data_IF_465082969690
#
_entry.id   IF_465082969690
#
_cell.length_a   1.000
_cell.length_b   1.000
_cell.length_c   1.000
_cell.angle_alpha   90.00
_cell.angle_beta   90.00
_cell.angle_gamma   90.00
#
_symmetry.space_group_name_H-M   'P 1'
#
loop_
_entity.id
_entity.type
_entity.pdbx_description
1 polymer ?
#
# COMPACT_ATOMS: atom_id res chain seq x y z
N UNK A 1 -1.82 -23.13 24.38
CA UNK A 1 -2.24 -22.09 23.22
C UNK A 1 -1.11 -21.71 23.35
N UNK A 2 -0.36 -21.42 21.96
CA UNK A 2 0.63 -20.09 21.60
C UNK A 2 -0.46 -18.99 21.73
N UNK A 3 0.63 -18.19 22.76
CA UNK A 3 -0.08 -16.62 22.73
C UNK A 3 0.53 -15.92 22.08
N UNK A 4 0.82 -15.61 20.90
CA UNK A 4 1.66 -14.47 20.63
C UNK A 4 1.64 -13.02 21.53
N UNK A 5 2.79 -12.86 21.71
CA UNK A 5 3.00 -11.73 22.88
C UNK A 5 1.97 -10.29 22.26
N UNK A 6 1.55 -9.37 23.12
CA UNK A 6 1.18 -8.47 22.99
C UNK A 6 2.13 -7.30 22.23
N UNK A 7 1.95 -6.87 21.14
CA UNK A 7 2.30 -6.15 20.16
C UNK A 7 3.10 -5.14 20.67
N UNK A 8 4.61 -5.39 20.68
CA UNK A 8 5.48 -4.15 20.89
C UNK A 8 6.41 -3.38 20.48
N UNK A 9 5.59 -3.26 18.84
CA UNK A 9 5.83 -2.76 17.73
C UNK A 9 5.07 -2.04 16.67
N UNK A 10 4.10 -0.96 17.31
CA UNK A 10 3.56 -0.02 16.56
C UNK A 10 4.38 0.68 15.34
N UNK A 11 4.09 -0.13 14.11
CA UNK A 11 4.80 1.06 12.66
C UNK A 11 4.29 2.31 12.58
N UNK A 12 4.38 3.66 12.73
CA UNK A 12 4.17 4.82 12.42
C UNK A 12 5.02 5.07 11.22
N UNK A 13 4.19 6.47 10.38
CA UNK A 13 4.88 7.22 9.96
C UNK A 13 6.11 7.74 10.01
N UNK A 14 7.18 7.68 8.72
CA UNK A 14 8.32 8.11 9.36
C UNK A 14 8.98 6.46 9.86
N UNK A 15 8.64 5.72 10.39
CA UNK A 15 9.59 4.78 10.62
C UNK A 15 9.88 4.05 9.34
N UNK A 16 11.27 3.58 9.42
CA UNK A 16 12.00 2.33 8.62
C UNK A 16 11.68 1.09 8.81
N UNK A 17 10.60 1.07 7.15
CA UNK A 17 9.83 -0.61 6.68
C UNK A 17 10.91 -1.70 7.27
N UNK A 18 10.42 -2.73 8.49
CA UNK A 18 10.96 -3.82 8.39
C UNK A 18 11.35 -4.73 7.39
N UNK A 19 12.95 -4.90 7.27
CA UNK A 19 13.39 -5.70 6.02
C UNK A 19 13.02 -7.35 6.54
N UNK A 20 12.95 -8.27 5.72
CA UNK A 20 12.64 -9.81 6.02
C UNK A 20 13.06 -10.73 4.52
N UNK A 21 12.98 -11.96 4.84
CA UNK A 21 13.41 -12.59 3.73
C UNK A 21 12.07 -13.15 3.75
N UNK A 22 11.92 -13.80 2.39
CA UNK A 22 10.71 -14.57 2.44
C UNK A 22 10.43 -15.28 1.09
N UNK A 23 9.40 -16.13 1.59
CA UNK A 23 9.18 -17.10 -0.05
C UNK A 23 7.63 -15.98 -0.70
N UNK A 24 7.79 -16.04 -2.19
CA UNK A 24 6.93 -15.92 -2.90
C UNK A 24 6.79 -16.42 -4.13
N UNK A 25 5.79 -15.94 -4.63
CA UNK A 25 5.13 -16.67 -5.83
C UNK A 25 6.10 -16.27 -7.17
N UNK A 26 6.70 -15.83 -6.90
CA UNK A 26 7.96 -15.21 -7.81
C UNK A 26 9.48 -16.10 -7.37
N UNK A 27 9.56 -16.73 -6.15
CA UNK A 27 10.50 -17.18 -5.80
C UNK A 27 11.28 -15.97 -4.27
N UNK A 28 12.47 -16.79 -3.70
CA UNK A 28 12.75 -16.04 -2.56
C UNK A 28 13.00 -14.44 -2.40
N UNK A 29 12.84 -13.50 -1.92
CA UNK A 29 13.29 -12.02 -2.15
C UNK A 29 13.85 -11.67 -0.44
N UNK A 30 14.21 -10.81 -0.73
CA UNK A 30 14.96 -9.85 0.36
C UNK A 30 14.08 -8.75 0.37
N UNK A 31 13.35 -8.06 1.44
CA UNK A 31 12.56 -7.37 1.20
C UNK A 31 12.90 -5.52 0.50
N UNK A 32 13.97 -5.69 1.49
CA UNK A 32 14.65 -4.04 1.24
C UNK A 32 15.52 -4.31 -0.22
N UNK A 33 16.30 -5.11 -1.06
CA UNK A 33 16.73 -5.70 -2.11
C UNK A 33 15.78 -5.95 -3.18
N UNK A 34 14.75 -6.52 -3.32
CA UNK A 34 13.46 -6.55 -4.06
C UNK A 34 12.80 -5.28 -4.42
N UNK A 35 12.75 -4.07 -3.11
CA UNK A 35 12.05 -3.13 -3.41
C UNK A 35 12.88 -1.79 -3.95
N UNK A 36 14.73 -2.47 -3.68
CA UNK A 36 15.89 -1.35 -4.24
C UNK A 36 15.16 0.18 -4.38
N UNK A 37 15.44 0.93 -5.60
CA UNK A 37 15.45 2.39 -5.38
C UNK A 37 14.09 2.90 -6.14
N UNK A 38 12.94 1.74 -6.42
CA UNK A 38 11.46 1.76 -6.40
C UNK A 38 10.80 2.34 -4.99
N UNK A 39 9.73 3.26 -5.45
CA UNK A 39 8.47 3.06 -4.07
C UNK A 39 7.78 1.49 -3.95
N UNK A 40 7.37 1.19 -3.26
CA UNK A 40 6.59 -0.02 -2.48
C UNK A 40 5.64 0.12 -2.17
N UNK A 41 4.41 -0.51 -2.13
CA UNK A 41 3.08 -1.01 -1.72
C UNK A 41 3.24 -2.34 -1.06
N UNK A 42 3.00 -2.38 0.10
CA UNK A 42 3.21 -3.87 0.73
C UNK A 42 1.72 -3.69 1.14
N UNK A 43 0.92 -4.51 0.72
CA UNK A 43 -0.47 -5.02 0.99
C UNK A 43 -1.23 -6.57 1.44
N UNK A 44 -1.80 -6.43 2.53
CA UNK A 44 -1.96 -7.71 3.26
C UNK A 44 -3.94 -8.44 2.67
N UNK A 45 -4.09 -9.59 2.14
CA UNK A 45 -5.30 -9.39 2.76
C UNK A 45 -5.95 -11.05 3.12
N UNK A 46 -6.40 -11.09 4.12
CA UNK A 46 -7.21 -11.98 5.07
C UNK A 46 -6.70 -13.32 4.78
N UNK A 47 -7.05 -13.69 3.55
CA UNK A 47 -6.84 -15.49 3.37
C UNK A 47 -7.32 -15.27 1.28
N UNK A 48 -6.81 -16.36 0.85
CA UNK A 48 -6.42 -16.69 -0.48
C UNK A 48 -8.57 -17.50 -0.53
N UNK A 49 -8.62 -17.49 -1.60
CA UNK A 49 -10.04 -18.22 -1.75
C UNK A 49 -11.21 -17.71 -1.38
N UNK A 50 -11.09 -16.58 -0.93
CA UNK A 50 -12.16 -15.48 -0.35
C UNK A 50 -12.38 -14.43 -1.74
N UNK A 51 -13.98 -14.02 -1.50
CA UNK A 51 -14.51 -12.97 -2.42
C UNK A 51 -13.99 -11.78 -2.38
N UNK A 52 -13.73 -11.14 -1.57
CA UNK A 52 -13.56 -9.78 -1.31
C UNK A 52 -11.96 -9.44 -2.01
N UNK A 53 -10.90 -10.41 -1.75
CA UNK A 53 -9.73 -10.73 -2.06
C UNK A 53 -9.45 -10.54 -3.28
N UNK A 54 -10.34 -11.51 -3.66
CA UNK A 54 -10.15 -12.31 -5.64
C UNK A 54 -10.47 -10.75 -6.27
N UNK A 55 -11.67 -10.05 -6.00
CA UNK A 55 -12.15 -8.55 -6.60
C UNK A 55 -10.42 -7.69 -6.37
N UNK A 56 -10.09 -7.70 -5.05
CA UNK A 56 -8.89 -6.62 -4.80
C UNK A 56 -7.24 -7.11 -5.32
N UNK A 57 -7.12 -8.45 -5.44
CA UNK A 57 -6.05 -8.78 -6.60
C UNK A 57 -6.13 -8.83 -8.01
N UNK A 58 -7.39 -9.35 -8.41
CA UNK A 58 -7.39 -8.42 -9.65
C UNK A 58 -7.34 -7.01 -9.91
N UNK A 59 -7.68 -6.33 -8.83
CA UNK A 59 -7.58 -4.86 -9.34
C UNK A 59 -6.30 -4.47 -9.42
N UNK A 60 -5.39 -4.73 -8.72
CA UNK A 60 -3.56 -4.45 -8.15
C UNK A 60 -3.32 -5.07 -9.63
N UNK A 61 -3.77 -6.30 -10.09
CA UNK A 61 -3.05 -7.09 -11.52
C UNK A 61 -3.51 -5.91 -12.71
N UNK A 62 -4.55 -5.51 -12.55
CA UNK A 62 -4.93 -4.44 -14.00
C UNK A 62 -4.19 -3.69 -14.30
N UNK A 63 -3.93 -2.34 -12.52
CA UNK A 63 -3.24 -2.03 -12.35
C UNK A 63 -1.77 -1.73 -12.40
N UNK A 64 -1.03 -2.22 -13.15
CA UNK A 64 0.49 -2.43 -12.76
C UNK A 64 1.00 -1.47 -13.42
N UNK A 65 0.15 -1.31 -14.67
CA UNK A 65 0.83 0.23 -15.30
C UNK A 65 1.06 1.48 -14.59
N UNK A 66 0.03 1.49 -13.81
CA UNK A 66 -0.18 2.40 -13.11
C UNK A 66 0.29 2.69 -12.02
N UNK A 67 1.27 1.74 -11.23
CA UNK A 67 2.41 1.84 -10.23
C UNK A 67 3.30 1.56 -10.73
N UNK A 68 3.43 0.88 -12.23
CA UNK A 68 4.72 0.77 -12.72
C UNK A 68 5.19 2.65 -13.19
N UNK A 69 4.05 3.16 -13.82
CA UNK A 69 4.74 4.32 -14.64
C UNK A 69 5.27 5.42 -13.19
N UNK A 70 4.75 5.09 -12.04
CA UNK A 70 5.53 5.85 -10.53
C UNK A 70 6.37 5.65 -9.93
N UNK A 71 6.77 4.68 -10.99
CA UNK A 71 8.29 3.79 -9.72
C UNK A 71 7.66 2.95 -8.80
N UNK A 72 6.50 2.55 -8.81
CA UNK A 72 6.12 1.93 -7.62
C UNK A 72 5.87 0.29 -7.82
N UNK A 73 6.74 -0.56 -6.83
CA UNK A 73 6.58 -2.07 -6.84
C UNK A 73 5.64 -2.38 -5.88
N UNK A 74 4.65 -3.41 -6.37
CA UNK A 74 3.75 -3.77 -5.24
C UNK A 74 3.67 -5.06 -5.13
N UNK A 75 3.47 -5.61 -3.52
CA UNK A 75 3.42 -7.05 -3.11
C UNK A 75 2.55 -7.45 -2.46
N UNK A 76 1.94 -8.25 -2.62
CA UNK A 76 0.67 -9.18 -1.92
C UNK A 76 1.46 -10.15 -0.47
N UNK A 77 0.45 -9.84 0.77
CA UNK A 77 0.74 -11.13 1.39
C UNK A 77 -0.49 -11.77 2.63
N UNK A 78 -0.42 -12.81 2.42
CA UNK A 78 -1.18 -13.52 3.21
C UNK A 78 -0.68 -14.88 4.13
N UNK A 79 -1.36 -15.24 5.13
CA UNK A 79 -0.84 -16.21 5.72
C UNK A 79 -1.40 -18.03 5.44
N UNK A 80 -1.77 -17.51 3.50
CA UNK A 80 -1.66 -19.41 3.39
C UNK A 80 -0.37 -19.37 2.74
N UNK A 81 -0.05 -20.64 1.89
CA UNK A 81 1.27 -21.49 1.44
C UNK A 81 1.50 -20.92 -0.20
N UNK A 82 2.54 -21.02 -0.59
CA UNK A 82 2.91 -21.02 -2.00
C UNK A 82 2.30 -21.36 -2.35
N UNK A 83 1.21 -23.03 -2.51
CA UNK A 83 0.60 -23.61 -3.01
C UNK A 83 -0.72 -22.94 -3.52
N UNK A 84 -1.17 -22.50 -2.53
CA UNK A 84 -2.75 -22.22 -2.11
C UNK A 84 -2.34 -21.07 -3.49
N UNK A 85 -1.69 -19.86 -3.05
CA UNK A 85 -1.24 -18.79 -4.12
C UNK A 85 -1.44 -19.15 -5.26
N UNK A 86 -0.39 -20.02 -5.68
CA UNK A 86 -0.46 -20.61 -7.05
C UNK A 86 -1.54 -21.29 -7.96
N UNK A 87 -2.37 -22.18 -6.75
CA UNK A 87 -3.68 -22.45 -7.45
C UNK A 87 -4.53 -21.15 -7.36
N UNK A 88 -4.93 -20.06 -6.56
CA UNK A 88 -5.28 -18.81 -6.55
C UNK A 88 -5.43 -18.15 -7.68
N UNK A 89 -3.98 -17.62 -8.09
CA UNK A 89 -3.99 -16.67 -9.12
C UNK A 89 -4.84 -17.36 -9.99
N UNK A 90 -4.77 -18.26 -10.10
CA UNK A 90 -5.92 -18.69 -12.29
C UNK A 90 -7.18 -18.73 -11.30
N UNK A 91 -7.72 -18.59 -10.24
CA UNK A 91 -9.49 -18.25 -9.97
C UNK A 91 -9.26 -16.39 -10.06
N UNK A 92 -8.55 -15.52 -10.09
CA UNK A 92 -8.52 -14.47 -10.05
C UNK A 92 -8.05 -13.85 -11.32
N UNK A 93 -7.02 -14.72 -12.06
CA UNK A 93 -6.93 -14.47 -13.22
C UNK A 93 -8.11 -14.56 -14.13
N UNK A 94 -9.20 -16.04 -14.10
CA UNK A 94 -10.48 -16.34 -14.66
C UNK A 94 -11.23 -15.64 -14.17
N UNK A 95 -11.19 -14.76 -12.80
CA UNK A 95 -12.39 -14.14 -12.69
C UNK A 95 -12.18 -12.17 -12.96
N UNK A 96 -11.34 -12.22 -12.78
CA UNK A 96 -10.75 -10.76 -13.14
C UNK A 96 -10.71 -10.13 -15.24
N UNK A 97 -10.36 -11.52 -15.33
CA UNK A 97 -10.54 -11.43 -16.47
C UNK A 97 -12.04 -11.42 -17.40
N UNK A 98 -13.20 -11.96 -16.86
CA UNK A 98 -14.32 -11.09 -16.76
C UNK A 98 -14.55 -9.34 -16.66
N UNK A 99 -13.82 -8.85 -15.92
CA UNK A 99 -13.67 -7.74 -15.91
C UNK A 99 -12.71 -6.27 -16.68
N UNK A 100 -11.78 -7.16 -17.17
CA UNK A 100 -10.57 -6.90 -17.98
C UNK A 100 -9.25 -7.30 -17.92
N UNK A 101 -8.24 -7.33 -18.89
CA UNK A 101 -7.40 -7.76 -18.95
C UNK A 101 -6.61 -7.44 -17.46
N UNK A 102 -6.24 -9.17 -16.96
CA UNK A 102 -5.53 -9.32 -15.29
C UNK A 102 -4.64 -10.43 -15.92
N UNK A 103 -3.93 -10.10 -14.97
CA UNK A 103 -2.75 -10.79 -15.44
C UNK A 103 -1.66 -10.92 -14.08
N UNK A 104 -2.17 -11.84 -12.87
CA UNK A 104 -1.31 -11.36 -11.63
C UNK A 104 0.08 -11.85 -11.84
N UNK A 105 1.33 -10.79 -12.01
CA UNK A 105 3.04 -10.69 -11.91
C UNK A 105 3.25 -10.46 -10.71
N UNK A 106 2.37 -9.54 -9.78
CA UNK A 106 3.46 -9.07 -8.57
C UNK A 106 3.40 -10.22 -7.67
N UNK A 107 4.46 -10.08 -6.72
CA UNK A 107 5.01 -11.55 -5.73
C UNK A 107 3.23 -11.71 -4.89
N UNK A 108 3.50 -12.69 -4.41
CA UNK A 108 2.24 -12.38 -3.15
C UNK A 108 2.83 -13.69 -2.57
N UNK A 109 3.49 -12.95 -0.75
CA UNK A 109 4.21 -13.72 0.42
C UNK A 109 3.32 -14.39 0.81
N UNK A 110 4.15 -15.81 0.77
CA UNK A 110 3.31 -16.94 1.69
C UNK A 110 4.12 -16.94 3.24
N UNK A 111 3.10 -16.21 4.21
CA UNK A 111 3.64 -15.82 5.61
C UNK A 111 2.53 -16.80 6.28
N UNK A 112 2.78 -18.20 6.46
CA UNK A 112 2.42 -19.36 6.63
C UNK A 112 2.72 -19.31 8.62
N UNK A 113 3.47 -18.55 9.23
CA UNK A 113 3.96 -18.50 10.29
C UNK A 113 3.29 -17.43 10.87
N UNK A 114 3.18 -16.26 10.10
CA UNK A 114 2.59 -15.16 10.57
C UNK A 114 3.64 -13.94 11.38
N UNK A 115 4.65 -13.81 10.73
CA UNK A 115 6.41 -13.61 11.01
C UNK A 115 6.08 -12.15 10.55
N UNK A 116 5.73 -12.43 9.31
CA UNK A 116 6.13 -10.71 8.45
C UNK A 116 4.82 -10.12 9.03
N UNK A 117 3.49 -10.70 9.05
CA UNK A 117 1.69 -9.84 9.43
C UNK A 117 2.31 -9.59 11.00
N UNK A 118 2.82 -10.46 11.86
CA UNK A 118 3.07 -9.53 13.20
C UNK A 118 3.79 -9.06 13.15
N UNK A 119 5.32 -8.54 12.27
CA UNK A 119 5.93 -7.21 12.75
C UNK A 119 5.65 -5.93 11.65
N UNK A 120 4.42 -6.24 11.16
CA UNK A 120 3.65 -5.37 10.06
C UNK A 120 2.46 -5.08 11.00
N UNK A 121 2.14 -5.54 12.03
CA UNK A 121 0.47 -5.24 13.06
C UNK A 121 -0.31 -5.48 11.94
N UNK A 122 -0.06 -6.69 10.94
CA UNK A 122 -1.20 -6.48 10.39
C UNK A 122 -2.21 -8.03 10.51
N UNK A 123 -2.13 -8.18 11.80
CA UNK A 123 -2.94 -9.41 12.72
C UNK A 123 -4.24 -9.17 13.21
N UNK A 124 -5.44 -9.29 13.08
CA UNK A 124 -6.75 -9.06 13.80
C UNK A 124 -6.46 -10.24 14.72
N UNK A 125 -6.69 -9.40 15.77
CA UNK A 125 -6.65 -10.16 17.25
C UNK A 125 -7.96 -10.20 17.76
N UNK A 126 -8.79 -8.57 17.85
CA UNK A 126 -10.00 -8.47 18.23
C UNK A 126 -11.17 -8.94 17.43
N UNK A 127 -10.73 -9.73 16.20
CA UNK A 127 -11.83 -10.00 15.41
C UNK A 127 -11.98 -12.00 15.85
N UNK A 128 -12.53 -12.34 16.42
CA UNK A 128 -12.79 -14.09 16.65
C UNK A 128 -13.10 -15.09 16.03
N UNK A 129 -13.67 -14.38 14.68
CA UNK A 129 -14.55 -14.72 13.81
C UNK A 129 -12.87 -15.31 12.12
N UNK A 130 -12.36 -14.05 12.47
CA UNK A 130 -11.30 -13.66 11.81
C UNK A 130 -9.92 -14.59 12.06
N UNK A 131 -10.07 -15.91 12.38
CA UNK A 131 -9.32 -16.94 12.69
C UNK A 131 -9.04 -18.43 11.65
N UNK A 132 -7.77 -18.71 11.57
CA UNK A 132 -7.91 -20.20 11.39
C UNK A 132 -8.45 -21.19 11.83
N UNK A 133 -8.11 -22.44 11.47
CA UNK A 133 -8.52 -23.65 11.95
C UNK A 133 -7.83 -23.86 13.26
N UNK A 134 -7.00 -23.13 13.51
CA UNK A 134 -5.49 -23.49 14.64
C UNK A 134 -6.30 -22.64 15.75
N UNK A 135 -6.95 -21.37 15.19
CA UNK A 135 -7.48 -20.15 16.24
C UNK A 135 -6.23 -19.33 16.04
N UNK A 136 -5.47 -19.12 14.84
CA UNK A 136 -4.68 -18.45 14.95
C UNK A 136 -5.13 -17.08 14.13
N UNK A 137 -5.14 -15.55 14.32
CA UNK A 137 -5.57 -14.65 13.85
C UNK A 137 -5.28 -14.36 11.96
N UNK A 138 -6.21 -14.58 10.79
CA UNK A 138 -5.61 -14.00 9.98
C UNK A 138 -5.20 -12.21 9.60
N UNK A 139 -4.77 -12.32 8.58
CA UNK A 139 -4.10 -10.83 8.38
C UNK A 139 -5.87 -10.09 8.00
N UNK A 140 -5.85 -8.91 8.69
CA UNK A 140 -6.66 -7.66 8.36
C UNK A 140 -5.87 -7.24 6.58
N UNK A 141 -7.15 -6.36 6.28
CA UNK A 141 -6.44 -5.63 4.64
C UNK A 141 -5.80 -4.01 4.78
N UNK A 142 -4.47 -4.27 5.52
CA UNK A 142 -3.70 -3.40 5.49
C UNK A 142 -3.00 -2.84 4.30
N UNK A 143 -2.54 -1.57 4.11
CA UNK A 143 -1.75 -1.27 2.84
C UNK A 143 -0.51 -0.74 4.00
N UNK A 144 0.97 -0.57 3.21
CA UNK A 144 1.59 0.28 3.47
C UNK A 144 2.58 0.75 2.38
N UNK A 145 2.41 2.16 2.35
CA UNK A 145 3.23 2.62 0.89
C UNK A 145 4.56 3.16 1.72
N UNK A 146 5.64 2.66 1.06
CA UNK A 146 6.80 2.86 1.42
C UNK A 146 7.80 3.37 0.21
N UNK A 147 8.57 4.73 0.41
CA UNK A 147 9.78 5.38 0.00
C UNK A 147 11.08 4.64 -0.17
N UNK A 148 11.83 4.58 -1.68
CA UNK A 148 13.14 4.38 -1.88
C UNK A 148 14.37 4.53 -0.76
N UNK A 149 13.86 5.06 0.51
CA UNK A 149 14.93 4.95 1.43
C UNK A 149 14.37 4.27 2.57
N UNK A 150 13.24 3.71 2.10
CA UNK A 150 12.35 2.75 2.92
C UNK A 150 11.72 3.26 4.10
N UNK A 151 11.21 4.36 3.99
CA UNK A 151 10.54 4.70 4.88
C UNK A 151 8.83 4.90 4.57
N UNK A 152 8.29 4.10 5.59
CA UNK A 152 6.56 4.45 5.68
C UNK A 152 5.78 5.41 5.48
N UNK A 153 5.19 6.09 4.70
CA UNK A 153 4.91 7.50 3.98
C UNK A 153 3.42 7.24 4.01
N UNK A 154 2.46 6.30 4.36
CA UNK A 154 0.84 5.94 4.41
C UNK A 154 0.93 4.27 4.68
N UNK A 155 -0.61 4.47 5.79
CA UNK A 155 -0.49 3.36 6.12
C UNK A 155 -2.07 3.79 5.89
N UNK A 156 -3.26 2.34 5.33
CA UNK A 156 -4.21 2.66 5.54
C UNK A 156 -4.65 0.59 6.07
N UNK A 157 -5.72 1.18 6.62
CA UNK A 157 -6.26 0.09 7.70
C UNK A 157 -8.06 -0.38 7.20
N UNK A 158 -8.15 -1.53 6.56
CA UNK A 158 -9.57 -1.83 6.25
C UNK A 158 -10.02 -3.48 7.16
N UNK A 159 -11.43 -3.28 7.78
CA UNK A 159 -11.50 -4.61 8.13
C UNK A 159 -11.99 -5.79 7.06
N UNK A 160 -11.68 -6.81 7.04
CA UNK A 160 -11.82 -7.88 6.16
C UNK A 160 -13.12 -7.86 4.94
N UNK A 161 -14.42 -7.13 5.84
CA UNK A 161 -15.71 -6.74 5.34
C UNK A 161 -15.58 -5.66 3.95
N UNK A 162 -14.57 -4.55 3.99
CA UNK A 162 -14.69 -3.62 3.15
C UNK A 162 -13.57 -3.83 2.60
N UNK A 163 -13.57 -4.06 1.07
CA UNK A 163 -12.81 -3.92 0.16
C UNK A 163 -12.40 -2.49 -0.27
N UNK A 164 -10.94 -2.04 -0.58
CA UNK A 164 -9.95 -0.94 -0.60
C UNK A 164 -10.06 -0.50 -1.73
N UNK A 165 -10.16 0.81 -1.79
CA UNK A 165 -10.27 1.77 -3.38
C UNK A 165 -8.47 2.21 -3.25
N UNK A 166 -8.58 1.52 -4.32
CA UNK A 166 -6.63 1.10 -5.38
C UNK A 166 -7.01 2.78 -5.75
N UNK A 167 -7.99 3.42 -6.64
CA UNK A 167 -8.10 4.92 -6.92
C UNK A 167 -7.54 5.68 -6.09
N UNK A 168 -7.69 5.70 -4.04
CA UNK A 168 -7.34 6.20 -3.47
C UNK A 168 -5.33 6.15 -2.84
N UNK A 169 -5.30 4.51 -2.94
CA UNK A 169 -3.71 4.50 -2.90
C UNK A 169 -3.47 5.34 -3.99
N UNK A 170 -3.29 4.82 -5.05
CA UNK A 170 -2.67 5.73 -6.42
C UNK A 170 -2.37 7.19 -6.27
N UNK A 171 -3.84 7.67 -5.81
CA UNK A 171 -4.11 9.04 -5.55
C UNK A 171 -3.07 9.97 -4.48
N UNK A 172 -2.99 8.72 -3.83
CA UNK A 172 -1.97 8.75 -2.42
C UNK A 172 -0.59 9.03 -3.08
N UNK A 173 -0.68 8.05 -3.65
CA UNK A 173 1.25 8.35 -4.42
C UNK A 173 1.64 9.38 -4.54
N UNK A 174 0.60 9.79 -5.74
CA UNK A 174 0.82 10.93 -6.62
C UNK A 174 0.82 11.96 -5.79
N UNK A 175 0.37 12.25 -4.25
CA UNK A 175 0.49 13.58 -3.86
C UNK A 175 1.50 13.73 -2.97
N UNK A 176 1.99 12.37 -2.48
CA UNK A 176 2.94 12.13 -1.10
C UNK A 176 3.98 12.34 -2.81
N UNK A 177 4.57 11.98 -3.75
CA UNK A 177 5.82 11.96 -4.46
C UNK A 177 5.83 13.63 -5.07
N UNK A 178 4.61 13.63 -5.51
CA UNK A 178 4.61 15.43 -5.94
C UNK A 178 4.85 16.44 -4.64
N UNK A 179 4.62 15.98 -3.41
CA UNK A 179 4.61 16.76 -2.13
C UNK A 179 6.75 16.79 -2.29
N UNK A 180 7.45 15.44 -2.33
CA UNK A 180 8.24 14.94 -2.69
C UNK A 180 9.31 15.92 -3.32
N UNK A 181 8.63 16.19 -4.68
CA UNK A 181 9.20 17.18 -5.13
C UNK A 181 9.35 18.22 -5.22
N UNK A 182 8.12 18.66 -4.86
CA UNK A 182 7.63 20.55 -5.14
C UNK A 182 7.48 20.75 -3.38
N UNK A 183 7.66 22.50 -3.07
CA UNK A 183 7.25 22.68 -2.05
C UNK A 183 6.36 23.31 -1.65
N UNK A 184 5.28 22.40 -1.58
CA UNK A 184 3.68 21.90 -2.16
C UNK A 184 2.86 20.80 -1.15
N UNK A 185 1.72 21.38 -0.88
CA UNK A 185 0.86 20.19 -0.14
C UNK A 185 -0.46 19.86 -1.38
N UNK A 186 -1.00 18.67 -0.79
CA UNK A 186 -2.17 18.52 -2.36
C UNK A 186 -3.66 18.95 -1.30
N UNK A 187 -4.85 19.82 -1.33
CA UNK A 187 -5.56 20.31 -0.63
C UNK A 187 -6.78 18.61 -0.19
N UNK A 188 -7.57 18.86 0.69
CA UNK A 188 -8.21 17.81 1.01
C UNK A 188 -9.43 17.30 -0.65
N UNK A 189 -9.09 15.91 -0.47
CA UNK A 189 -10.22 15.43 -1.73
C UNK A 189 -9.28 15.80 -3.53
N UNK A 190 -8.08 16.02 -2.89
CA UNK A 190 -7.43 16.47 -4.48
C UNK A 190 -7.44 15.12 -5.45
N UNK A 191 -7.18 15.68 -6.79
CA UNK A 191 -6.83 15.06 -7.92
C UNK A 191 -6.10 15.55 -8.69
N UNK A 192 -5.11 14.54 -9.66
CA UNK A 192 -4.30 15.17 -9.94
C UNK A 192 -4.75 15.74 -11.66
N UNK A 193 -3.82 16.91 -11.33
CA UNK A 193 -4.18 18.10 -12.47
C UNK A 193 -4.76 19.03 -11.81
N UNK A 194 -5.52 19.01 -10.18
CA UNK A 194 -6.14 20.32 -9.60
C UNK A 194 -5.01 20.96 -8.94
N UNK A 195 -5.47 22.43 -8.89
CA UNK A 195 -4.59 23.21 -7.66
C UNK A 195 -4.44 22.62 -6.46
N UNK A 196 -2.99 22.83 -6.07
CA UNK A 196 -2.34 22.55 -5.17
C UNK A 196 -2.25 23.61 -4.54
N UNK A 197 -1.72 23.24 -2.76
CA UNK A 197 -1.59 24.18 -2.04
C UNK A 197 0.45 24.55 -1.74
N UNK A 198 0.81 26.20 -2.00
CA UNK A 198 1.92 25.98 -1.80
C UNK A 198 2.40 25.90 0.02
N UNK A 199 3.27 25.16 0.28
CA UNK A 199 3.72 24.58 1.45
C UNK A 199 3.95 25.75 2.53
N UNK A 200 3.43 25.43 3.49
CA UNK A 200 3.59 26.97 4.70
C UNK A 200 4.61 27.77 4.88
N UNK A 201 6.20 26.63 4.71
CA UNK A 201 7.19 27.35 5.02
C UNK A 201 7.93 28.12 3.96
N UNK A 202 7.15 28.59 2.76
CA UNK A 202 7.63 28.98 1.46
C UNK A 202 7.13 30.41 1.98
N UNK A 203 8.02 31.68 1.78
CA UNK A 203 7.51 32.91 2.28
C UNK A 203 6.42 33.46 1.43
N UNK A 204 6.05 34.75 1.33
CA UNK A 204 5.40 35.47 0.87
C UNK A 204 6.25 35.66 -0.92
N UNK A 205 7.33 36.47 -0.28
CA UNK A 205 8.46 36.56 -1.68
C UNK A 205 9.20 35.24 -2.25
N UNK A 206 9.39 34.18 -1.60
CA UNK A 206 9.43 33.16 -2.38
C UNK A 206 8.48 32.84 -3.16
N UNK A 207 7.60 32.50 -2.74
CA UNK A 207 5.93 32.82 -3.57
C UNK A 207 6.17 33.10 -5.12
N UNK A 208 6.19 34.36 -5.48
CA UNK A 208 6.13 34.78 -6.00
C UNK A 208 7.41 34.30 -7.19
N UNK A 209 8.26 33.92 -7.14
CA UNK A 209 9.34 33.37 -7.77
C UNK A 209 9.02 31.99 -8.16
N UNK A 210 8.75 31.28 -6.91
CA UNK A 210 8.20 29.37 -7.26
C UNK A 210 7.23 29.20 -8.29
N UNK A 211 6.20 30.23 -7.67
CA UNK A 211 4.79 30.23 -8.16
C UNK A 211 4.32 31.04 -8.93
N UNK A 212 4.89 32.07 -10.07
CA UNK A 212 4.17 33.05 -10.15
C UNK A 212 3.02 33.08 -10.33
N UNK A 213 2.45 32.57 -10.55
CA UNK A 213 0.90 32.20 -11.24
C UNK A 213 -0.11 31.71 -9.96
N UNK A 214 0.53 31.91 -8.88
CA UNK A 214 -0.42 31.58 -6.96
C UNK A 214 -1.16 32.66 -6.68
N UNK A 215 -2.24 31.83 -6.51
CA UNK A 215 -3.04 32.41 -5.54
C UNK A 215 -3.29 33.17 -4.65
N UNK A 216 -3.50 33.94 -3.36
CA UNK A 216 -3.24 34.36 -2.40
C UNK A 216 -5.09 34.52 -1.43
N UNK A 217 -5.59 33.47 -1.36
CA UNK A 217 -6.76 33.81 -0.20
C UNK A 217 -6.65 34.52 0.94
N UNK A 218 -5.68 33.35 1.71
CA UNK A 218 -5.31 34.18 2.78
C UNK A 218 -3.73 33.88 2.85
N UNK A 219 -3.26 34.55 4.14
CA UNK A 219 -1.75 34.31 3.88
C UNK A 219 -1.34 33.42 4.04
N UNK A 220 -2.03 32.09 4.71
CA UNK A 220 -1.29 30.95 4.77
C UNK A 220 -2.12 29.54 4.03
N UNK A 221 -2.99 30.57 3.02
CA UNK A 221 -3.63 29.39 2.24
C UNK A 221 -3.79 30.20 0.64
N UNK A 222 -2.50 29.44 0.66
CA UNK A 222 -2.20 29.93 -1.12
C UNK A 222 -2.21 28.65 -1.85
N UNK A 223 -3.11 28.86 -3.20
CA UNK A 223 -3.04 28.08 -4.11
C UNK A 223 -2.57 28.28 -5.64
N UNK A 224 -1.45 27.13 -6.26
CA UNK A 224 -0.87 27.06 -7.68
C UNK A 224 -1.41 26.04 -8.82
N UNK A 225 -1.21 26.37 -9.84
CA UNK A 225 -1.41 25.41 -10.72
C UNK A 225 -0.04 24.54 -10.69
N UNK A 226 0.76 23.63 -11.24
CA UNK A 226 1.25 22.58 -11.03
C UNK A 226 1.61 21.96 -12.62
#
# INVERSE_FOLDING_TARGET
>A
MASFPKHEYTLRLGSTAPNFDAETTIGPINFHEWLGDSWGVLFSHPGDFTPVCTTELGEVARRADDFAKRNVKVIGISANSLDDHAAWIKDINAYGGKVGPTDVQFPIIADADRKISYIYDMLDYQDATNKDLKGLPFTIRTVFVIDPKKIIRLTISYPAVAGRNFDEIIRAIDAIQLGDKHRIATPVNWKQGEDVIIHASVNAEEAKTLFPEHKVHLPYLRTTPL
#
